data_IF_487610248733
#
_entry.id   IF_487610248733
#
_cell.length_a   1.000
_cell.length_b   1.000
_cell.length_c   1.000
_cell.angle_alpha   90.00
_cell.angle_beta   90.00
_cell.angle_gamma   90.00
#
_symmetry.space_group_name_H-M   'P 1'
#
loop_
_entity.id
_entity.type
_entity.pdbx_description
1 polymer ?
#
# COMPACT_ATOMS: atom_id res chain seq x y z
N UNK A 1 18.94 7.72 29.05
CA UNK A 1 18.35 6.63 29.13
C UNK A 1 17.30 6.97 27.25
N UNK A 2 17.82 7.27 26.11
CA UNK A 2 17.17 6.97 24.97
C UNK A 2 17.34 7.02 23.57
N UNK A 3 18.45 6.43 23.72
CA UNK A 3 19.96 6.14 22.57
C UNK A 3 19.85 4.65 21.79
N UNK A 4 18.93 3.32 22.75
CA UNK A 4 19.47 2.20 22.35
C UNK A 4 18.28 1.56 22.60
N UNK A 5 16.89 2.10 22.44
CA UNK A 5 15.67 1.49 22.10
C UNK A 5 15.23 2.43 21.57
N UNK A 6 15.96 2.53 20.22
CA UNK A 6 14.28 2.99 18.90
C UNK A 6 14.70 1.63 18.38
N UNK A 7 12.65 1.18 18.27
CA UNK A 7 12.48 0.01 17.39
C UNK A 7 13.32 0.30 16.01
N UNK A 8 13.72 -1.20 15.69
CA UNK A 8 14.11 -1.34 14.62
C UNK A 8 13.59 -1.08 12.93
N UNK A 9 14.17 -0.12 11.86
CA UNK A 9 12.79 0.32 11.21
C UNK A 9 12.35 -1.29 10.50
N UNK A 10 11.06 -1.47 10.75
CA UNK A 10 10.15 -2.45 11.06
C UNK A 10 9.77 -2.91 10.07
N UNK A 11 9.35 -2.85 9.01
CA UNK A 11 8.69 -3.04 8.18
C UNK A 11 8.96 -3.15 6.42
N UNK A 12 8.36 -4.24 5.88
CA UNK A 12 8.95 -4.31 4.63
C UNK A 12 8.73 -3.28 3.53
N UNK A 13 9.48 -3.06 2.96
CA UNK A 13 10.03 -1.85 1.86
C UNK A 13 8.70 -1.84 0.53
N UNK A 14 8.14 -3.31 0.24
CA UNK A 14 7.66 -3.16 -0.55
C UNK A 14 5.67 -3.03 -0.18
N UNK A 15 5.92 -2.67 0.98
CA UNK A 15 3.97 -2.31 0.90
C UNK A 15 3.57 -0.93 0.29
N UNK A 16 4.71 -0.03 0.29
CA UNK A 16 4.49 1.23 -0.72
C UNK A 16 4.37 0.37 -2.39
N UNK A 17 4.88 -0.44 -2.49
CA UNK A 17 4.68 -1.11 -4.23
C UNK A 17 3.26 -1.72 -3.76
N UNK A 18 3.13 -2.51 -2.61
CA UNK A 18 1.81 -3.28 -2.69
C UNK A 18 0.44 -2.72 -2.45
N UNK A 19 0.32 -1.05 -1.88
CA UNK A 19 -0.84 -0.56 -1.83
C UNK A 19 -0.95 0.21 -3.22
N UNK A 20 0.05 0.03 -3.98
CA UNK A 20 0.45 0.86 -5.27
C UNK A 20 -0.59 -0.02 -6.22
N UNK A 21 -0.23 -1.40 -6.03
CA UNK A 21 -0.87 -2.53 -7.01
C UNK A 21 -2.14 -2.62 -6.33
N UNK A 22 -2.80 -2.52 -4.98
CA UNK A 22 -3.97 -2.36 -4.48
C UNK A 22 -4.96 -1.59 -5.78
N UNK A 23 -4.23 0.04 -4.93
CA UNK A 23 -4.99 1.06 -5.74
C UNK A 23 -5.27 1.17 -7.13
N UNK A 24 -4.53 0.28 -7.89
CA UNK A 24 -4.73 0.36 -9.52
C UNK A 24 -6.21 -0.48 -10.19
N UNK A 25 -5.54 -1.37 -9.03
CA UNK A 25 -6.62 -2.41 -9.25
C UNK A 25 -8.44 -1.90 -8.86
N UNK A 26 -8.07 -1.49 -7.55
CA UNK A 26 -9.38 -1.03 -7.15
C UNK A 26 -10.13 0.06 -8.52
N UNK A 27 -9.14 0.81 -9.28
CA UNK A 27 -8.95 1.90 -9.93
C UNK A 27 -9.86 1.20 -11.32
N UNK A 28 -9.03 0.54 -11.54
CA UNK A 28 -9.61 -0.44 -12.94
C UNK A 28 -11.30 -1.41 -12.53
N UNK A 29 -11.31 -1.16 -11.43
CA UNK A 29 -12.44 -2.15 -11.07
C UNK A 29 -13.91 -1.37 -11.38
N UNK A 30 -13.11 0.08 -10.83
CA UNK A 30 -14.27 1.52 -10.57
C UNK A 30 -14.32 1.83 -12.01
N UNK A 31 -13.71 1.64 -12.78
CA UNK A 31 -13.63 2.63 -14.19
C UNK A 31 -14.63 1.35 -15.02
N UNK A 32 -14.16 0.17 -14.92
CA UNK A 32 -15.28 -1.36 -15.14
C UNK A 32 -16.80 -1.34 -14.64
N UNK A 33 -16.73 -0.83 -13.66
CA UNK A 33 -17.99 -1.00 -12.93
C UNK A 33 -18.80 0.62 -13.68
N UNK A 34 -17.98 1.43 -13.67
CA UNK A 34 -18.91 2.82 -14.54
C UNK A 34 -19.40 3.14 -15.78
N UNK A 35 -18.45 1.72 -16.38
CA UNK A 35 -18.43 1.58 -17.55
C UNK A 35 -20.13 0.52 -18.26
N UNK A 36 -19.64 -0.44 -17.07
CA UNK A 36 -20.43 -1.84 -17.51
C UNK A 36 -21.83 -2.02 -16.90
N UNK A 37 -21.74 -1.59 -15.91
CA UNK A 37 -22.78 -1.45 -14.46
C UNK A 37 -24.15 -0.79 -14.51
#
# INVERSE_FOLDING_TARGET
MGCCNQAPNGGSNNIGLLLKCIGVMALVLLVLAALFG
#
